data_IF_285014368813
#
_entry.id   IF_285014368813
#
_cell.length_a   1.000
_cell.length_b   1.000
_cell.length_c   1.000
_cell.angle_alpha   90.00
_cell.angle_beta   90.00
_cell.angle_gamma   90.00
#
_symmetry.space_group_name_H-M   'P 1'
#
loop_
_entity.id
_entity.type
_entity.pdbx_description
1 polymer ?
#
# COMPACT_ATOMS: atom_id res chain seq x y z
N UNK A 1 16.54 8.33 -3.48
CA UNK A 1 16.58 6.49 -2.78
C UNK A 1 16.50 6.18 -1.15
N UNK A 2 17.65 7.27 -0.38
CA UNK A 2 18.07 6.70 0.91
C UNK A 2 16.98 7.38 1.75
N UNK A 3 17.04 8.43 1.47
CA UNK A 3 16.11 9.59 2.39
C UNK A 3 14.37 9.36 2.19
N UNK A 4 14.14 8.74 0.93
CA UNK A 4 12.43 8.23 1.06
C UNK A 4 12.11 7.00 1.59
N UNK A 5 13.20 6.24 1.55
CA UNK A 5 13.10 5.08 2.31
C UNK A 5 13.16 5.07 3.95
N UNK A 6 13.91 6.14 4.32
CA UNK A 6 14.47 6.51 5.82
C UNK A 6 12.94 7.04 6.31
N UNK A 7 12.13 8.12 5.20
CA UNK A 7 10.51 8.32 5.70
C UNK A 7 9.40 7.87 5.74
N UNK A 8 9.83 6.39 4.61
CA UNK A 8 8.37 5.89 4.46
C UNK A 8 8.71 4.84 5.61
N UNK A 9 9.80 4.32 6.09
CA UNK A 9 10.67 3.29 7.48
C UNK A 9 9.64 4.34 8.77
N UNK A 10 9.95 5.41 9.04
CA UNK A 10 9.26 6.29 10.15
C UNK A 10 8.26 6.09 9.99
N UNK A 11 7.20 6.60 8.88
CA UNK A 11 6.04 6.54 8.84
C UNK A 11 5.27 5.20 9.00
N UNK A 12 5.34 4.49 8.62
CA UNK A 12 5.36 2.86 8.68
C UNK A 12 5.59 2.83 10.72
N UNK A 13 6.59 2.80 11.28
CA UNK A 13 6.61 2.50 12.60
C UNK A 13 6.03 3.41 13.43
N UNK A 14 5.51 4.51 12.68
CA UNK A 14 4.38 5.15 13.65
C UNK A 14 3.68 4.95 13.55
N UNK A 15 2.74 4.49 12.14
CA UNK A 15 1.09 3.87 12.31
C UNK A 15 0.81 2.83 12.76
N UNK A 16 2.11 1.96 11.97
CA UNK A 16 1.72 0.10 12.51
C UNK A 16 2.32 0.06 13.67
N UNK A 17 2.68 0.65 14.62
CA UNK A 17 3.19 0.65 15.99
C UNK A 17 4.18 -0.80 15.57
N UNK A 18 5.09 -0.30 14.64
CA UNK A 18 7.08 -1.26 14.81
C UNK A 18 7.66 -1.12 14.75
N UNK A 19 9.10 -1.20 14.76
CA UNK A 19 10.18 -1.29 15.12
C UNK A 19 11.32 -1.50 14.19
N UNK A 20 10.56 -1.30 12.91
CA UNK A 20 11.95 -1.54 11.76
C UNK A 20 12.83 -0.56 11.31
N UNK A 21 13.93 -1.36 11.79
CA UNK A 21 14.82 -0.39 10.62
C UNK A 21 15.40 -0.45 9.02
N UNK A 22 15.73 0.29 8.88
CA UNK A 22 16.16 0.08 7.21
C UNK A 22 16.89 -0.91 6.52
N UNK A 23 17.18 -1.99 7.36
CA UNK A 23 17.88 -3.33 6.72
C UNK A 23 16.70 -4.42 6.90
N UNK A 24 16.22 -4.62 8.34
CA UNK A 24 15.03 -5.36 8.31
C UNK A 24 13.84 -5.20 7.60
N UNK A 25 13.25 -3.93 7.26
CA UNK A 25 12.48 -3.57 5.67
C UNK A 25 12.60 -3.86 4.45
N UNK A 26 14.32 -3.90 4.34
CA UNK A 26 14.47 -3.75 2.89
C UNK A 26 14.57 -5.30 2.74
N UNK A 27 14.67 -5.83 3.67
CA UNK A 27 15.06 -7.60 3.75
C UNK A 27 13.66 -8.38 3.69
N UNK A 28 12.49 -7.91 4.09
CA UNK A 28 10.92 -8.37 4.11
C UNK A 28 10.66 -9.24 2.38
N UNK A 29 10.39 -10.46 3.33
CA UNK A 29 9.58 -11.38 2.42
C UNK A 29 8.71 -10.68 0.96
N UNK A 30 7.91 -10.70 0.13
CA UNK A 30 7.00 -10.36 -0.75
C UNK A 30 5.54 -9.97 -0.05
N UNK A 31 5.61 -11.46 0.55
CA UNK A 31 4.35 -11.18 1.57
C UNK A 31 4.42 -10.38 2.83
N UNK A 32 5.46 -10.56 3.43
CA UNK A 32 5.67 -8.97 4.55
C UNK A 32 5.52 -8.24 3.93
N UNK A 33 6.04 -7.57 2.75
CA UNK A 33 6.21 -6.22 2.21
C UNK A 33 4.54 -5.84 1.77
N UNK A 34 4.01 -6.99 0.82
CA UNK A 34 2.39 -6.74 0.60
C UNK A 34 1.20 -6.71 1.87
N UNK A 35 1.84 -7.44 3.58
CA UNK A 35 0.96 -7.14 4.49
C UNK A 35 1.25 -5.68 5.01
N UNK A 36 2.52 -5.06 4.78
CA UNK A 36 2.43 -3.61 5.45
C UNK A 36 1.54 -2.71 4.77
N UNK A 37 1.90 -3.00 3.17
CA UNK A 37 1.15 -2.37 2.28
C UNK A 37 -0.77 -2.25 2.37
N UNK A 38 -1.11 -3.38 3.20
CA UNK A 38 -2.60 -3.79 3.13
C UNK A 38 -3.01 -2.86 4.57
N UNK A 39 -1.99 -3.00 5.13
CA UNK A 39 -1.80 -2.67 6.73
C UNK A 39 -1.98 -0.87 6.71
N UNK A 40 -0.85 -0.84 6.49
CA UNK A 40 -0.95 1.29 5.68
C UNK A 40 -2.61 1.15 5.04
N UNK A 41 -2.94 0.79 4.18
CA UNK A 41 -4.34 1.19 3.60
C UNK A 41 -5.36 0.88 4.66
N UNK A 42 -5.54 -0.16 5.67
CA UNK A 42 -6.35 -0.17 5.96
C UNK A 42 -6.33 0.99 7.44
N UNK A 43 -4.98 1.78 7.93
CA UNK A 43 -5.35 2.32 8.97
C UNK A 43 -5.69 3.88 8.29
N UNK A 44 -5.61 4.07 6.85
CA UNK A 44 -6.22 5.08 6.42
C UNK A 44 -7.42 4.91 5.72
N UNK A 45 -8.18 3.75 6.18
CA UNK A 45 -9.75 2.98 5.96
C UNK A 45 -9.58 3.30 4.67
N UNK A 46 -8.98 3.28 3.33
CA UNK A 46 -9.11 2.59 2.59
C UNK A 46 -9.37 1.60 1.96
N UNK A 47 -9.40 0.67 2.72
CA UNK A 47 -9.37 -1.02 2.93
C UNK A 47 -9.42 -1.85 3.99
N UNK A 48 -10.53 -2.86 4.46
CA UNK A 48 -10.97 -3.52 5.07
C UNK A 48 -9.64 -5.04 5.81
N UNK A 49 -9.68 -5.03 7.01
CA UNK A 49 -8.63 -5.86 7.34
C UNK A 49 -8.65 -6.72 6.10
N UNK A 50 -6.70 -7.22 5.71
CA UNK A 50 -6.85 -8.48 4.71
C UNK A 50 -5.40 -9.16 5.60
N UNK A 51 -5.75 -10.56 5.10
CA UNK A 51 -4.33 -11.48 5.06
C UNK A 51 -4.09 -11.92 4.25
N UNK A 52 -2.65 -11.71 3.89
CA UNK A 52 -1.97 -12.01 2.91
C UNK A 52 -1.97 -13.69 2.49
N UNK A 53 -0.91 -14.19 3.92
CA UNK A 53 -0.78 -15.48 4.39
C UNK A 53 -1.97 -16.29 4.27
N UNK A 54 -3.24 -16.33 4.35
CA UNK A 54 -4.36 -17.06 3.71
C UNK A 54 -5.25 -16.64 2.73
N UNK A 55 -4.52 -15.78 1.74
CA UNK A 55 -4.67 -14.94 0.45
C UNK A 55 -4.35 -16.08 -0.30
N UNK A 56 -5.13 -16.21 -1.64
CA UNK A 56 -4.14 -16.09 -3.10
C UNK A 56 -3.66 -14.88 -3.47
N UNK A 57 -2.63 -15.22 -4.31
CA UNK A 57 -1.57 -14.43 -4.20
C UNK A 57 -2.73 -12.88 -5.46
N UNK A 58 -3.51 -13.54 -6.87
CA UNK A 58 -4.48 -13.06 -6.83
C UNK A 58 -5.90 -12.43 -6.74
N UNK A 59 -6.29 -13.07 -5.09
CA UNK A 59 -7.32 -12.08 -4.52
C UNK A 59 -6.50 -10.87 -4.05
N UNK A 60 -5.06 -11.37 -3.52
CA UNK A 60 -4.24 -9.96 -2.79
C UNK A 60 -3.76 -9.04 -3.46
N UNK A 61 -3.56 -9.08 -4.80
CA UNK A 61 -3.36 -8.20 -6.02
C UNK A 61 -4.81 -7.38 -6.25
N UNK A 62 -5.67 -8.14 -6.71
CA UNK A 62 -7.31 -7.65 -6.59
C UNK A 62 -7.52 -6.51 -5.67
N UNK A 63 -7.78 -6.94 -4.23
CA UNK A 63 -7.91 -6.33 -3.32
C UNK A 63 -6.80 -5.20 -3.03
N UNK A 64 -5.18 -4.58 -3.24
CA UNK A 64 -4.67 -3.76 -3.46
C UNK A 64 -4.85 -2.67 -4.30
N UNK A 65 -5.33 -3.93 -5.53
CA UNK A 65 -5.56 -2.97 -6.87
C UNK A 65 -7.02 -1.80 -6.48
N UNK A 66 -8.04 -2.57 -5.80
CA UNK A 66 -9.59 -1.95 -5.90
C UNK A 66 -9.19 -0.63 -4.82
N UNK A 67 -8.03 -1.21 -3.82
CA UNK A 67 -7.85 -0.07 -2.57
C UNK A 67 -7.19 1.14 -3.23
N UNK A 68 -6.41 1.10 -4.23
CA UNK A 68 -5.64 1.78 -4.84
C UNK A 68 -6.83 2.87 -5.34
N UNK A 69 -7.88 2.42 -6.45
CA UNK A 69 -8.67 3.05 -6.93
C UNK A 69 -9.22 3.87 -5.87
N UNK A 70 -9.63 3.28 -4.98
CA UNK A 70 -10.52 4.21 -4.23
C UNK A 70 -10.05 5.25 -3.36
N UNK A 71 -8.57 5.42 -3.65
CA UNK A 71 -7.87 6.29 -3.08
C UNK A 71 -7.42 7.23 -4.34
N UNK A 72 -7.57 6.68 -5.62
CA UNK A 72 -7.65 7.20 -6.95
C UNK A 72 -6.32 7.75 -7.19
N UNK A 73 -4.97 6.32 -6.61
CA UNK A 73 -3.69 6.23 -7.09
C UNK A 73 -3.59 6.23 -8.54
N UNK A 74 -2.79 6.92 -8.75
CA UNK A 74 -2.21 6.63 -10.10
C UNK A 74 -0.73 6.76 -10.16
N UNK A 75 -0.15 5.27 -10.54
CA UNK A 75 1.15 4.96 -10.73
C UNK A 75 1.48 5.83 -11.89
N UNK A 76 3.08 6.50 -11.63
CA UNK A 76 3.62 7.69 -12.49
C UNK A 76 3.67 6.55 -14.02
N UNK A 77 4.20 5.30 -13.98
CA UNK A 77 4.71 4.48 -15.04
C UNK A 77 3.25 4.03 -15.35
N UNK A 78 2.26 4.40 -14.98
CA UNK A 78 0.75 3.54 -16.15
C UNK A 78 0.94 3.89 -17.53
N UNK A 79 1.97 4.95 -17.84
CA UNK A 79 1.52 5.41 -19.35
C UNK A 79 2.16 4.21 -20.44
N UNK A 80 2.61 3.69 -19.56
CA UNK A 80 3.08 1.94 -21.01
C UNK A 80 2.57 0.73 -20.44
N UNK A 81 2.11 0.48 -19.46
CA UNK A 81 1.61 -1.29 -19.27
C UNK A 81 0.70 -1.80 -18.06
N UNK A 82 -0.42 -1.49 -18.11
CA UNK A 82 -1.50 -2.24 -16.57
C UNK A 82 -1.09 -2.93 -16.49
N UNK A 83 -0.74 -4.33 -17.29
CA UNK A 83 -0.46 -5.81 -17.05
C UNK A 83 1.06 -6.02 -16.52
N UNK A 84 1.96 -5.05 -16.70
CA UNK A 84 3.33 -4.86 -16.63
C UNK A 84 3.21 -4.82 -15.08
N UNK A 85 2.34 -3.38 -14.53
CA UNK A 85 2.16 -2.51 -13.41
C UNK A 85 1.70 -3.88 -12.18
N UNK A 86 0.81 -4.82 -13.10
CA UNK A 86 0.02 -5.97 -11.64
C UNK A 86 0.99 -6.98 -11.64
N UNK A 87 1.75 -7.06 -12.54
CA UNK A 87 2.53 -8.46 -12.33
C UNK A 87 3.97 -8.26 -11.23
N UNK A 88 4.54 -6.93 -11.61
CA UNK A 88 5.25 -6.20 -10.50
C UNK A 88 4.65 -5.90 -9.13
N UNK A 89 3.53 -5.41 -8.82
CA UNK A 89 2.77 -5.52 -7.72
C UNK A 89 2.84 -6.92 -7.19
N UNK A 90 2.44 -7.97 -7.94
CA UNK A 90 2.23 -9.33 -7.09
C UNK A 90 3.89 -9.83 -6.73
N UNK A 91 4.81 -9.44 -7.60
CA UNK A 91 6.62 -9.75 -7.32
C UNK A 91 7.07 -8.83 -6.04
N UNK A 92 5.98 -8.22 -5.40
CA UNK A 92 6.42 -7.39 -4.74
C UNK A 92 7.54 -6.60 -4.58
N UNK A 93 7.64 -5.78 -5.85
CA UNK A 93 8.31 -5.13 -6.80
C UNK A 93 8.72 -3.27 -5.55
N UNK A 94 9.81 -3.45 -5.28
CA UNK A 94 10.35 -2.57 -4.09
C UNK A 94 10.31 -1.00 -4.92
N UNK A 95 10.14 -1.06 -6.05
CA UNK A 95 10.09 0.34 -7.39
C UNK A 95 8.79 0.77 -7.31
N UNK A 96 8.04 -0.14 -6.92
CA UNK A 96 6.46 0.06 -7.12
C UNK A 96 5.77 -0.09 -6.11
N UNK A 97 6.26 -0.81 -5.16
CA UNK A 97 5.29 -0.47 -3.62
C UNK A 97 6.20 0.97 -2.94
N UNK A 98 7.36 1.35 -3.15
CA UNK A 98 7.60 2.48 -2.31
C UNK A 98 7.47 3.86 -2.65
N UNK A 99 7.19 3.77 -4.20
CA UNK A 99 6.14 4.81 -4.49
C UNK A 99 4.80 4.87 -3.90
N UNK A 100 4.07 3.86 -3.55
CA UNK A 100 2.52 3.90 -3.27
C UNK A 100 2.32 4.32 -1.89
N UNK A 101 3.52 3.88 -0.57
CA UNK A 101 3.68 4.35 0.55
C UNK A 101 3.79 5.35 0.25
N UNK A 102 4.72 6.44 -0.54
CA UNK A 102 5.20 7.18 -0.33
C UNK A 102 4.31 8.16 -0.35
N UNK A 103 3.62 8.06 -2.16
CA UNK A 103 1.83 8.64 -1.89
C UNK A 103 1.43 8.97 -0.88
N UNK A 104 0.97 7.71 -0.24
CA UNK A 104 0.28 7.58 0.65
C UNK A 104 0.68 8.57 2.32
N UNK A 105 1.66 8.41 2.65
CA UNK A 105 2.16 9.75 3.27
C UNK A 105 1.85 11.01 2.94
N UNK A 106 2.45 10.89 1.83
CA UNK A 106 2.15 12.33 1.69
C UNK A 106 1.03 12.74 1.24
N UNK A 107 0.31 12.54 0.81
CA UNK A 107 -1.46 12.79 0.78
C UNK A 107 -2.14 12.08 1.94
N UNK A 108 -2.00 12.21 2.74
CA UNK A 108 -2.54 11.79 4.12
C UNK A 108 -3.86 12.10 4.51
N UNK A 109 -4.16 13.56 4.41
CA UNK A 109 -5.28 13.60 4.45
C UNK A 109 -6.34 13.83 3.39
N UNK A 110 -5.87 13.91 1.70
CA UNK A 110 -6.57 13.69 0.95
C UNK A 110 -6.80 11.86 0.60
N UNK A 111 -5.79 11.33 1.10
CA UNK A 111 -6.41 9.22 0.23
C UNK A 111 -7.20 9.22 1.72
N UNK A 112 -7.16 9.88 3.39
CA UNK A 112 -8.22 9.45 4.02
C UNK A 112 -9.64 10.06 4.04
N UNK A 113 -9.57 11.44 3.17
CA UNK A 113 -10.84 11.49 2.71
C UNK A 113 -11.29 11.06 1.31
N UNK A 114 -10.98 10.83 0.62
CA UNK A 114 -11.42 10.09 -0.61
C UNK A 114 -11.56 8.34 -0.07
N UNK A 115 -10.93 8.00 0.96
CA UNK A 115 -11.27 6.57 1.57
C UNK A 115 -12.71 6.86 2.17
N UNK A 116 -12.92 7.74 3.32
CA UNK A 116 -14.23 8.13 3.57
C UNK A 116 -15.08 8.00 2.85
N UNK A 117 -14.93 8.96 1.89
CA UNK A 117 -15.88 9.11 0.41
C UNK A 117 -16.40 7.57 -0.07
N UNK A 118 -15.50 6.80 -0.72
CA UNK A 118 -15.48 5.60 -0.49
C UNK A 118 -16.00 4.47 0.02
N UNK A 119 -16.21 4.86 1.38
CA UNK A 119 -17.07 3.78 1.76
C UNK A 119 -18.55 3.90 1.37
N UNK A 120 -18.95 2.75 1.01
CA UNK A 120 -20.76 3.00 1.45
C UNK A 120 -21.27 3.34 2.65
N UNK A 121 -21.97 4.42 2.35
CA UNK A 121 -22.84 4.72 3.35
C UNK A 121 -23.53 3.54 4.07
N UNK A 122 -23.34 3.21 4.80
CA UNK A 122 -23.98 2.04 5.88
C UNK A 122 -25.08 2.72 6.33
N UNK A 123 -26.06 3.18 5.74
CA UNK A 123 -27.46 3.89 5.77
C UNK A 123 -27.34 2.74 7.12
N UNK A 124 -27.76 3.60 8.21
CA UNK A 124 -28.90 3.42 9.66
C UNK A 124 -29.83 2.29 8.97
#
# INVERSE_FOLDING_TARGET
MTEDLKFIVAEINNILKTDYNLISFDSLSIENLLQVLLDVLEKFGATAKFEVKDSDPADTNKYILDSLKKIQYRPSNTNDDPTAFRRLLLQGDKKTIYPILQFLFKNAEKVKSLAYLARPALTI
#
